data_IF_253432439734
#
_entry.id   IF_253432439734
#
_cell.length_a   1.000
_cell.length_b   1.000
_cell.length_c   1.000
_cell.angle_alpha   90.00
_cell.angle_beta   90.00
_cell.angle_gamma   90.00
#
_symmetry.space_group_name_H-M   'P 1'
#
loop_
_entity.id
_entity.type
_entity.pdbx_description
1 polymer ?
#
# COMPACT_ATOMS: atom_id res chain seq x y z
N UNK A 1 -63.86 -5.81 -19.34
CA UNK A 1 -62.47 -6.86 -19.27
C UNK A 1 -61.57 -6.35 -19.19
N UNK A 2 -60.81 -5.93 -18.38
CA UNK A 2 -59.64 -5.05 -18.09
C UNK A 2 -58.45 -6.11 -17.81
N UNK A 3 -57.64 -6.06 -18.93
CA UNK A 3 -56.34 -6.39 -19.03
C UNK A 3 -55.27 -6.24 -18.34
N UNK A 4 -54.92 -6.29 -16.68
CA UNK A 4 -53.63 -5.59 -16.30
C UNK A 4 -52.43 -6.18 -17.03
N UNK A 5 -51.52 -5.68 -17.88
CA UNK A 5 -50.71 -6.19 -18.62
C UNK A 5 -49.35 -5.78 -17.22
N UNK A 6 -49.12 -7.13 -16.32
CA UNK A 6 -47.96 -7.01 -15.79
C UNK A 6 -46.43 -6.87 -15.99
N UNK A 7 -46.34 -5.71 -17.15
CA UNK A 7 -44.79 -6.31 -17.94
C UNK A 7 -43.99 -5.73 -16.79
N UNK A 8 -43.25 -6.87 -16.26
CA UNK A 8 -42.30 -7.11 -14.83
C UNK A 8 -41.06 -6.18 -15.84
N UNK A 9 -41.46 -5.03 -14.84
CA UNK A 9 -39.72 -4.28 -14.34
C UNK A 9 -38.91 -5.05 -13.74
N UNK A 10 -37.76 -5.49 -14.61
CA UNK A 10 -37.06 -6.00 -13.73
C UNK A 10 -36.02 -4.92 -13.86
N UNK A 11 -36.39 -4.94 -12.57
CA UNK A 11 -35.53 -3.71 -11.42
C UNK A 11 -33.90 -4.56 -11.70
N UNK A 12 -33.30 -4.29 -12.39
CA UNK A 12 -31.80 -3.95 -12.64
C UNK A 12 -30.83 -3.32 -11.70
N UNK A 13 -30.68 -4.08 -9.94
CA UNK A 13 -30.28 -3.46 -8.97
C UNK A 13 -28.68 -4.19 -9.39
N UNK A 14 -27.97 -3.37 -10.21
CA UNK A 14 -26.38 -3.19 -9.99
C UNK A 14 -26.03 -2.99 -8.75
N UNK A 15 -25.95 -4.56 -8.25
CA UNK A 15 -25.07 -4.23 -6.84
C UNK A 15 -23.99 -4.18 -7.54
N UNK A 16 -23.23 -2.81 -7.10
CA UNK A 16 -21.72 -2.58 -7.81
C UNK A 16 -21.34 -3.39 -6.45
N UNK A 17 -20.01 -4.77 -6.56
CA UNK A 17 -19.00 -4.72 -5.94
C UNK A 17 -18.14 -4.24 -6.03
N UNK A 18 -18.65 -2.90 -5.21
CA UNK A 18 -17.22 -2.43 -4.77
C UNK A 18 -15.85 -2.91 -4.57
N UNK A 19 -14.49 -3.77 -5.36
CA UNK A 19 -13.83 -4.28 -5.21
C UNK A 19 -13.27 -3.62 -4.67
N UNK A 20 -12.40 -4.00 -3.10
CA UNK A 20 -11.43 -2.98 -2.82
C UNK A 20 -10.29 -2.89 -3.25
N UNK A 21 -9.87 -1.80 -2.94
CA UNK A 21 -8.67 -1.92 -3.97
C UNK A 21 -7.44 -2.00 -2.71
N UNK A 22 -6.30 -2.69 -3.71
CA UNK A 22 -5.18 -2.89 -2.49
C UNK A 22 -3.67 -2.05 -2.95
N UNK A 23 -3.17 -1.41 -1.92
CA UNK A 23 -2.57 -0.67 -2.43
C UNK A 23 -1.16 -0.85 -0.81
N UNK A 24 0.00 -0.38 -1.43
CA UNK A 24 0.89 -1.07 -0.65
C UNK A 24 1.90 0.11 -0.63
N UNK A 25 2.63 0.39 0.54
CA UNK A 25 3.08 1.52 1.41
C UNK A 25 4.73 1.39 1.97
N UNK A 26 6.14 1.26 0.90
CA UNK A 26 7.35 1.24 0.98
C UNK A 26 7.53 2.16 2.01
N UNK A 27 8.32 1.93 3.20
CA UNK A 27 8.72 3.11 4.51
C UNK A 27 7.54 3.15 5.02
N UNK A 28 5.89 2.28 4.77
CA UNK A 28 4.93 2.27 5.61
C UNK A 28 5.00 2.24 7.36
N UNK A 29 6.55 2.15 8.14
CA UNK A 29 6.27 2.04 9.42
C UNK A 29 6.72 3.07 9.77
N UNK A 30 7.25 4.08 9.18
CA UNK A 30 7.78 5.63 9.92
C UNK A 30 6.42 6.20 10.20
N UNK A 31 6.53 7.42 10.01
CA UNK A 31 5.93 8.29 10.84
C UNK A 31 4.86 9.09 9.70
N UNK A 32 5.38 9.28 8.53
CA UNK A 32 4.39 9.62 7.40
C UNK A 32 3.26 8.37 7.43
N UNK A 33 4.75 6.96 7.03
CA UNK A 33 3.91 6.31 6.38
C UNK A 33 2.45 5.85 7.16
N UNK A 34 2.53 5.77 8.14
CA UNK A 34 1.72 5.51 9.23
C UNK A 34 0.36 5.84 9.68
N UNK A 35 0.57 7.51 9.07
CA UNK A 35 -0.73 8.58 9.01
C UNK A 35 -0.93 8.06 7.60
N UNK A 36 -0.75 8.03 6.36
CA UNK A 36 -1.05 7.68 5.23
C UNK A 36 -2.03 6.07 5.23
N UNK A 37 -1.51 5.04 5.92
CA UNK A 37 -1.90 3.67 5.94
C UNK A 37 -3.04 3.94 6.22
N UNK A 38 -3.06 4.68 7.96
CA UNK A 38 -4.40 5.12 8.77
C UNK A 38 -5.70 5.86 7.94
N UNK A 39 -4.90 6.53 6.88
CA UNK A 39 -5.90 7.13 5.67
C UNK A 39 -6.74 6.51 5.05
N UNK A 40 -5.99 5.76 4.12
CA UNK A 40 -6.28 4.77 3.40
C UNK A 40 -7.44 3.53 4.46
N UNK A 41 -6.96 3.11 4.32
CA UNK A 41 -7.94 1.96 6.16
C UNK A 41 -9.34 2.75 6.59
N UNK A 42 -9.32 3.85 6.25
CA UNK A 42 -10.62 4.91 6.68
C UNK A 42 -11.39 4.88 5.19
N UNK A 43 -10.73 4.50 4.06
CA UNK A 43 -11.25 5.07 2.76
C UNK A 43 -11.30 3.58 2.21
N UNK A 44 -11.59 2.22 3.58
CA UNK A 44 -11.87 1.13 2.46
C UNK A 44 -10.70 0.32 1.45
N UNK A 45 -9.54 0.88 1.62
CA UNK A 45 -8.40 0.30 1.34
C UNK A 45 -7.98 -1.09 1.75
N UNK A 46 -7.68 -2.12 1.46
CA UNK A 46 -6.33 -3.40 1.62
C UNK A 46 -5.29 -2.77 2.17
N UNK A 47 -4.78 -2.18 2.77
CA UNK A 47 -3.35 -1.40 2.92
C UNK A 47 -2.61 -2.76 3.18
N UNK A 48 -1.24 -2.65 2.82
CA UNK A 48 0.15 -3.35 3.06
C UNK A 48 1.37 -2.38 3.52
N UNK A 49 1.48 -2.56 4.81
CA UNK A 49 2.96 -1.79 4.88
C UNK A 49 4.13 -2.53 4.50
N UNK A 50 5.36 -2.21 3.71
CA UNK A 50 6.43 -3.09 3.39
C UNK A 50 7.35 -1.82 4.33
N UNK A 51 8.22 -2.42 5.04
CA UNK A 51 9.26 -1.83 5.84
C UNK A 51 10.37 -2.93 6.09
N UNK A 52 11.69 -1.98 6.34
CA UNK A 52 12.94 -3.04 6.81
C UNK A 52 12.93 -3.15 8.61
N UNK A 53 12.21 -2.39 9.32
CA UNK A 53 11.84 -2.15 10.65
C UNK A 53 10.28 -2.68 11.02
N UNK A 54 9.59 -2.89 11.30
CA UNK A 54 8.16 -3.25 12.26
C UNK A 54 8.12 -3.31 13.77
N UNK A 55 7.67 -2.05 13.88
CA UNK A 55 7.73 -2.17 15.63
C UNK A 55 5.87 -1.78 16.05
N UNK A 56 5.15 -2.61 16.00
CA UNK A 56 3.78 -3.13 16.07
C UNK A 56 3.08 -2.04 17.35
N UNK A 57 4.22 -2.17 18.62
CA UNK A 57 3.56 -0.99 19.22
C UNK A 57 3.53 0.17 19.33
N UNK A 58 4.56 0.56 18.41
CA UNK A 58 4.52 2.20 18.41
C UNK A 58 3.43 2.30 16.96
N UNK A 59 3.48 1.25 16.29
CA UNK A 59 2.18 1.64 15.17
C UNK A 59 0.67 1.49 15.37
N UNK A 60 0.42 0.80 16.98
CA UNK A 60 -0.69 0.86 17.60
C UNK A 60 -0.44 2.29 17.82
N UNK A 61 0.11 2.34 18.73
CA UNK A 61 -0.21 3.72 18.89
C UNK A 61 -0.34 4.95 18.10
N UNK A 62 -0.18 5.40 16.74
CA UNK A 62 -0.07 6.07 16.05
C UNK A 62 -1.51 6.09 14.94
N UNK A 63 -1.53 4.71 14.81
CA UNK A 63 -3.24 4.11 13.86
C UNK A 63 -3.81 4.19 14.71
N UNK A 64 -4.35 3.42 15.95
CA UNK A 64 -4.94 3.04 17.21
C UNK A 64 -5.27 1.63 16.41
N UNK A 65 -6.60 1.40 16.92
CA UNK A 65 -7.93 0.15 16.41
C UNK A 65 -7.47 -0.28 15.62
N UNK A 66 -7.23 0.71 14.22
CA UNK A 66 -7.41 0.22 12.65
C UNK A 66 -6.06 -0.13 12.11
N UNK A 67 -5.27 -0.17 13.03
CA UNK A 67 -3.85 -1.19 12.98
C UNK A 67 -4.41 -2.61 12.37
N UNK A 68 -5.04 -3.87 12.97
CA UNK A 68 -5.75 -4.44 12.88
C UNK A 68 -6.43 -4.89 11.47
N UNK A 69 -6.29 -3.92 10.67
CA UNK A 69 -6.97 -3.91 8.85
C UNK A 69 -5.63 -3.88 8.46
N UNK A 70 -4.55 -3.94 8.65
CA UNK A 70 -3.03 -3.76 7.84
C UNK A 70 -2.20 -5.19 7.80
N UNK A 71 -2.23 -5.25 6.38
CA UNK A 71 -1.48 -5.98 6.51
C UNK A 71 0.56 -5.53 6.62
N UNK A 72 1.32 -6.35 7.51
CA UNK A 72 2.85 -6.05 7.33
C UNK A 72 3.40 -6.94 6.59
N UNK A 73 4.38 -6.28 5.73
CA UNK A 73 5.78 -7.41 4.96
C UNK A 73 7.20 -6.48 5.87
N UNK A 74 7.69 -7.37 6.05
CA UNK A 74 9.31 -6.90 6.76
C UNK A 74 9.82 -7.23 5.38
N UNK A 75 10.32 -6.40 4.89
CA UNK A 75 11.40 -6.82 3.86
C UNK A 75 12.77 -5.62 3.11
N UNK A 76 13.56 -5.39 2.97
CA UNK A 76 14.67 -4.58 2.56
C UNK A 76 13.94 -4.16 0.64
N UNK A 77 14.22 -2.56 0.50
CA UNK A 77 13.58 -2.10 -0.66
C UNK A 77 14.73 -2.12 -1.55
N UNK A 78 15.92 -2.55 -1.09
CA UNK A 78 17.06 -2.31 -1.77
C UNK A 78 16.93 -4.08 -2.57
N UNK A 79 16.51 -4.82 -2.13
CA UNK A 79 16.37 -6.18 -2.67
C UNK A 79 15.34 -5.93 -3.66
N UNK A 80 15.73 -6.38 -4.58
CA UNK A 80 14.51 -6.32 -6.05
C UNK A 80 13.49 -7.47 -6.08
N UNK A 81 13.76 -8.46 -5.33
CA UNK A 81 13.04 -9.75 -5.54
C UNK A 81 12.05 -9.60 -4.39
N UNK A 82 12.36 -9.14 -3.32
CA UNK A 82 11.40 -8.82 -2.02
C UNK A 82 10.63 -7.95 -2.08
N UNK A 83 10.89 -7.04 -3.07
CA UNK A 83 9.95 -5.39 -3.81
C UNK A 83 8.95 -5.92 -4.86
N UNK A 84 9.45 -6.88 -5.59
CA UNK A 84 8.37 -7.37 -6.63
C UNK A 84 8.00 -8.24 -6.52
N UNK A 85 8.36 -9.02 -5.55
CA UNK A 85 7.02 -10.13 -4.34
C UNK A 85 5.57 -8.94 -3.84
N UNK A 86 6.33 -8.77 -3.23
CA UNK A 86 5.04 -7.48 -2.35
C UNK A 86 4.44 -7.05 -3.11
N UNK A 87 5.03 -6.03 -4.49
CA UNK A 87 3.64 -5.46 -5.36
C UNK A 87 2.76 -6.85 -5.72
N UNK A 88 2.93 -8.24 -5.88
CA UNK A 88 1.57 -8.63 -6.62
C UNK A 88 0.54 -8.54 -6.17
N UNK A 89 -0.76 -8.10 -6.96
CA UNK A 89 -1.85 -7.92 -6.39
C UNK A 89 -2.00 -6.79 -6.33
N UNK A 90 -1.46 -5.62 -6.22
CA UNK A 90 -1.57 -3.94 -6.19
C UNK A 90 -1.90 -4.00 -7.17
N UNK A 91 -3.08 -2.59 -6.40
CA UNK A 91 -3.48 -1.61 -7.44
C UNK A 91 -2.78 -0.19 -7.04
N UNK A 92 -2.00 0.24 -6.19
CA UNK A 92 -1.87 1.01 -6.27
C UNK A 92 -0.29 1.03 -5.28
N UNK A 93 1.00 2.57 -5.32
CA UNK A 93 2.01 2.15 -4.78
C UNK A 93 2.20 3.30 -4.51
N UNK A 94 2.56 3.57 -3.02
CA UNK A 94 3.27 4.91 -2.30
C UNK A 94 4.91 4.41 -1.94
N UNK A 95 5.74 5.43 -2.59
CA UNK A 95 7.54 4.96 -1.92
C UNK A 95 7.22 5.88 -0.93
N UNK A 96 7.70 5.82 0.59
CA UNK A 96 8.05 6.52 1.45
C UNK A 96 9.73 6.39 1.62
N UNK A 97 9.77 4.88 1.58
CA UNK A 97 11.03 4.49 1.71
C UNK A 97 12.40 4.93 1.61
N UNK A 98 13.27 5.84 3.00
CA UNK A 98 14.14 6.76 2.12
C UNK A 98 15.03 6.88 3.83
N UNK A 99 16.40 7.17 3.14
CA UNK A 99 17.25 7.64 4.80
C UNK A 99 17.28 8.93 4.38
N UNK A 100 17.12 9.60 5.82
CA UNK A 100 17.37 11.06 5.93
C UNK A 100 18.61 11.72 5.91
N UNK A 101 18.99 13.06 5.96
CA UNK A 101 20.20 13.65 5.46
C UNK A 101 21.31 12.93 6.54
N UNK A 102 21.04 12.92 7.86
CA UNK A 102 22.00 12.30 9.27
C UNK A 102 22.36 10.91 8.80
N UNK A 103 21.57 10.05 8.01
CA UNK A 103 22.28 8.89 7.83
C UNK A 103 23.17 8.50 6.88
N UNK A 104 22.40 9.50 5.30
CA UNK A 104 23.26 9.62 4.28
C UNK A 104 24.36 9.98 4.68
N UNK A 105 24.76 11.09 5.39
CA UNK A 105 25.72 11.50 5.30
C UNK A 105 26.76 10.72 6.16
N UNK A 106 26.53 10.40 7.28
CA UNK A 106 27.25 8.74 7.86
C UNK A 106 27.77 7.95 7.02
N UNK A 107 26.80 7.70 6.29
CA UNK A 107 27.10 6.30 5.15
C UNK A 107 26.62 6.78 3.80
N UNK A 108 27.36 7.57 2.46
CA UNK A 108 26.52 7.64 1.59
C UNK A 108 26.44 6.55 0.90
N UNK A 109 27.45 5.55 0.63
CA UNK A 109 26.78 4.52 -0.37
C UNK A 109 25.14 4.22 0.27
N UNK A 110 25.19 3.71 1.13
CA UNK A 110 23.78 3.16 1.89
C UNK A 110 22.64 4.02 1.51
N UNK A 111 23.03 5.29 1.85
CA UNK A 111 21.85 6.25 1.34
C UNK A 111 21.68 6.07 -0.46
N UNK A 112 22.96 6.12 -0.82
CA UNK A 112 22.44 6.07 -2.60
C UNK A 112 21.75 4.54 -3.02
N UNK A 113 22.22 3.54 -2.23
CA UNK A 113 21.44 2.44 -2.42
C UNK A 113 19.49 2.20 -1.74
N UNK A 114 19.67 2.87 -0.26
CA UNK A 114 18.20 2.97 -0.24
C UNK A 114 17.28 4.00 -1.08
N UNK A 115 17.83 5.09 -1.26
CA UNK A 115 17.24 6.29 -2.09
C UNK A 115 16.80 6.05 -3.14
N UNK A 116 18.18 5.72 -3.87
CA UNK A 116 18.33 5.42 -5.43
C UNK A 116 18.30 4.12 -6.55
N UNK A 117 18.81 2.93 -5.52
CA UNK A 117 18.57 1.80 -6.01
C UNK A 117 17.21 1.27 -5.65
N UNK A 118 16.65 1.34 -4.40
CA UNK A 118 15.75 1.20 -3.36
C UNK A 118 14.28 1.97 -4.37
N UNK A 119 14.08 2.77 -5.18
CA UNK A 119 13.40 3.97 -5.68
C UNK A 119 13.35 3.21 -7.05
N UNK A 120 14.23 2.78 -7.84
CA UNK A 120 14.52 2.15 -8.83
C UNK A 120 13.77 1.03 -9.22
N UNK A 121 14.42 -0.08 -8.15
CA UNK A 121 13.22 -1.08 -7.65
C UNK A 121 11.89 -0.93 -7.82
N UNK A 122 11.36 -0.26 -6.53
CA UNK A 122 9.66 0.03 -7.03
C UNK A 122 9.53 0.52 -7.97
N UNK A 123 10.09 1.03 -8.64
CA UNK A 123 9.64 1.72 -10.26
C UNK A 123 9.33 0.57 -10.98
N UNK A 124 10.20 -0.03 -11.08
CA UNK A 124 10.63 -1.25 -12.17
C UNK A 124 9.67 -2.54 -11.76
N UNK A 125 9.32 -2.54 -10.32
CA UNK A 125 8.69 -3.69 -9.93
C UNK A 125 6.72 -2.84 -10.07
N UNK A 126 6.80 -1.75 -10.21
CA UNK A 126 5.38 -1.51 -10.83
C UNK A 126 5.07 -1.37 -11.92
N UNK A 127 6.35 -0.78 -12.77
CA UNK A 127 5.58 -0.50 -14.24
C UNK A 127 5.97 -2.32 -14.98
N UNK A 128 6.66 -3.55 -14.81
CA UNK A 128 6.32 -4.90 -15.02
C UNK A 128 5.08 -4.81 -14.54
N UNK A 129 4.45 -4.67 -13.80
CA UNK A 129 2.96 -5.08 -13.29
C UNK A 129 1.45 -4.04 -14.12
N UNK A 130 2.18 -2.78 -14.19
CA UNK A 130 1.61 -1.75 -14.93
C UNK A 130 0.25 -1.50 -13.54
N UNK A 131 0.95 -1.26 -12.42
CA UNK A 131 0.40 -0.72 -11.07
C UNK A 131 0.79 0.94 -11.05
N UNK A 132 -0.07 1.78 -10.89
CA UNK A 132 -0.31 2.99 -10.25
C UNK A 132 -0.05 3.33 -9.06
#
# INVERSE_FOLDING_TARGET
MYKRDWQSRTINVHIGIHKMKNIIIFGGAGFLGSWIAKNFVKKDYKVTIFDLKIEIELLEKLIGKDIAKINFLKGDITNYIEVFKATVAMDYVVNLAGLMTPDCSRNPSLGAEVNVLGSINVFEATKVRGIK
#
